data_IF_570201899480
#
_entry.id   IF_570201899480
#
_cell.length_a   1.000
_cell.length_b   1.000
_cell.length_c   1.000
_cell.angle_alpha   90.00
_cell.angle_beta   90.00
_cell.angle_gamma   90.00
#
_symmetry.space_group_name_H-M   'P 1'
#
loop_
_entity.id
_entity.type
_entity.pdbx_description
1 polymer ?
#
# COMPACT_ATOMS: atom_id res chain seq x y z
N UNK A 1 -11.92 23.61 0.03
CA UNK A 1 -10.69 22.91 -0.11
C UNK A 1 -10.50 21.07 -1.20
N UNK A 2 -10.11 21.33 -2.07
CA UNK A 2 -10.73 20.68 -3.18
C UNK A 2 -10.26 19.11 -1.95
N UNK A 3 -11.49 18.14 -2.66
CA UNK A 3 -11.29 16.63 -1.76
C UNK A 3 -11.40 15.28 -3.34
N UNK A 4 -10.64 14.06 -3.42
CA UNK A 4 -10.51 13.08 -4.03
C UNK A 4 -11.03 12.02 -3.38
N UNK A 5 -11.44 11.17 -4.16
CA UNK A 5 -11.40 9.83 -3.86
C UNK A 5 -10.48 9.02 -3.93
N UNK A 6 -9.74 8.41 -2.88
CA UNK A 6 -8.52 7.21 -3.20
C UNK A 6 -8.79 6.11 -2.79
N UNK A 7 -8.94 5.20 -3.95
CA UNK A 7 -9.51 3.80 -3.85
C UNK A 7 -8.05 2.65 -3.79
N UNK A 8 -7.42 1.84 -2.72
CA UNK A 8 -6.00 1.28 -2.60
C UNK A 8 -7.19 0.19 -2.69
N UNK A 9 -6.07 -0.90 -3.15
CA UNK A 9 -6.47 -2.48 -3.77
C UNK A 9 -4.95 -3.02 -3.26
N UNK A 10 -5.04 -4.01 -2.25
CA UNK A 10 -3.68 -4.48 -1.70
C UNK A 10 -4.07 -5.67 -1.71
N UNK A 11 -3.53 -6.75 -1.90
CA UNK A 11 -2.99 -8.45 -1.67
C UNK A 11 -2.60 -8.78 -0.38
N UNK A 12 -3.52 -9.56 0.19
CA UNK A 12 -3.44 -10.28 1.27
C UNK A 12 -2.68 -11.56 1.39
N UNK A 13 -2.93 -12.30 0.35
CA UNK A 13 -2.11 -13.86 0.54
C UNK A 13 -2.17 -14.44 -0.81
N UNK A 14 -1.42 -14.00 -1.38
CA UNK A 14 -1.55 -14.38 -3.16
C UNK A 14 -2.82 -14.29 -4.10
N UNK A 15 -3.24 -13.50 -4.32
CA UNK A 15 -4.33 -13.10 -5.04
C UNK A 15 -5.97 -13.10 -4.46
N UNK A 16 -5.46 -12.62 -2.89
CA UNK A 16 -6.34 -13.02 -2.03
C UNK A 16 -6.53 -10.56 -1.83
N UNK A 17 -7.38 -10.40 -2.22
CA UNK A 17 -7.68 -8.91 -2.46
C UNK A 17 -8.48 -8.20 -1.35
N UNK A 18 -8.20 -7.09 -0.78
CA UNK A 18 -8.54 -6.15 0.25
C UNK A 18 -8.76 -4.77 -0.68
N UNK A 19 -9.85 -3.92 -0.61
CA UNK A 19 -10.08 -2.54 -0.85
C UNK A 19 -10.39 -1.67 -0.24
N UNK A 20 -10.32 -0.69 -0.06
CA UNK A 20 -9.96 0.38 1.06
C UNK A 20 -11.00 1.53 -0.45
N UNK A 21 -11.76 2.44 0.21
CA UNK A 21 -11.90 3.80 -0.91
C UNK A 21 -12.49 4.71 0.34
N UNK A 22 -11.70 5.93 0.46
CA UNK A 22 -11.02 6.70 1.27
C UNK A 22 -11.20 8.22 0.88
N UNK A 23 -12.19 9.22 1.52
CA UNK A 23 -11.60 10.30 0.72
C UNK A 23 -10.46 11.12 1.81
N UNK A 24 -9.71 12.32 0.73
CA UNK A 24 -8.14 12.20 0.89
C UNK A 24 -8.59 14.16 0.46
N UNK A 25 -7.91 14.56 1.08
CA UNK A 25 -7.84 16.08 0.95
C UNK A 25 -6.68 16.47 -0.32
N UNK A 26 -6.77 17.64 -0.86
CA UNK A 26 -5.21 18.09 -1.71
C UNK A 26 -4.04 18.13 -0.70
N UNK A 27 -4.21 18.82 0.11
CA UNK A 27 -2.64 18.87 1.27
C UNK A 27 -2.49 17.33 1.41
N UNK A 28 -3.18 16.65 2.14
CA UNK A 28 -2.67 14.92 2.63
C UNK A 28 -2.25 14.21 0.82
N UNK A 29 -2.94 14.21 0.10
CA UNK A 29 -2.40 13.59 -1.29
C UNK A 29 -1.36 14.08 -1.73
N UNK A 30 -0.88 15.47 -1.41
CA UNK A 30 0.69 15.92 -2.20
C UNK A 30 1.54 15.58 -1.44
N UNK A 31 0.94 15.36 -0.05
CA UNK A 31 2.72 14.99 1.06
C UNK A 31 2.92 13.52 0.47
N UNK A 32 1.43 12.72 0.00
CA UNK A 32 1.35 11.04 0.34
C UNK A 32 2.31 10.59 -1.11
N UNK A 33 2.18 11.68 -2.35
CA UNK A 33 2.55 11.57 -3.53
C UNK A 33 3.87 10.61 -4.09
N UNK A 34 5.01 11.49 -2.95
CA UNK A 34 6.14 10.99 -3.62
C UNK A 34 6.38 9.88 -2.81
N UNK A 35 5.82 8.86 -1.98
CA UNK A 35 6.06 8.00 -1.30
C UNK A 35 5.20 6.88 -2.21
N UNK A 36 4.12 7.01 -2.57
CA UNK A 36 3.06 6.35 -3.56
C UNK A 36 4.37 6.37 -5.04
N UNK A 37 4.88 7.09 -5.61
CA UNK A 37 5.56 6.87 -6.21
C UNK A 37 7.38 6.34 -6.08
N UNK A 38 7.30 5.93 -4.90
CA UNK A 38 8.29 4.73 -4.87
C UNK A 38 7.88 3.96 -4.55
N UNK A 39 6.69 3.59 -4.56
CA UNK A 39 5.93 2.37 -4.20
C UNK A 39 5.90 1.73 -5.44
N UNK A 40 5.54 2.58 -6.29
CA UNK A 40 5.47 2.33 -7.90
C UNK A 40 6.53 1.96 -8.11
N UNK A 41 7.60 2.47 -7.99
CA UNK A 41 9.03 1.82 -8.63
C UNK A 41 9.61 0.82 -7.86
N UNK A 42 9.36 0.40 -6.92
CA UNK A 42 9.27 -0.91 -6.41
C UNK A 42 9.90 -1.76 -7.17
N UNK A 43 11.27 -2.24 -7.01
CA UNK A 43 12.01 -3.35 -7.61
C UNK A 43 11.51 -4.78 -7.20
N UNK A 44 11.20 -5.56 -7.94
CA UNK A 44 11.13 -7.33 -7.45
C UNK A 44 12.71 -7.60 -7.13
N UNK A 45 12.42 -8.69 -6.76
CA UNK A 45 13.62 -9.34 -6.06
C UNK A 45 13.77 -10.85 -6.22
N UNK A 46 14.55 -11.43 -5.74
CA UNK A 46 14.23 -13.21 -6.17
C UNK A 46 15.14 -13.57 -4.92
N UNK A 47 14.17 -14.36 -4.07
CA UNK A 47 14.96 -15.43 -2.85
C UNK A 47 14.38 -16.94 -3.09
N UNK A 48 15.52 -17.98 -2.38
CA UNK A 48 15.67 -19.04 -2.28
C UNK A 48 14.89 -20.00 -1.52
N UNK A 49 14.25 -19.12 -0.33
CA UNK A 49 13.91 -19.34 0.92
C UNK A 49 12.57 -20.67 1.16
N UNK A 50 11.73 -20.60 0.09
CA UNK A 50 11.11 -21.99 -0.44
C UNK A 50 11.63 -23.33 -0.54
N UNK A 51 13.17 -22.93 -0.97
CA UNK A 51 13.49 -23.72 -1.70
C UNK A 51 13.60 -24.03 -3.12
N UNK A 52 13.28 -23.04 -3.87
CA UNK A 52 13.40 -22.47 -5.15
C UNK A 52 13.52 -21.33 -5.68
N UNK A 53 14.01 -20.67 -6.45
CA UNK A 53 14.16 -19.74 -6.77
C UNK A 53 12.75 -18.71 -6.99
N UNK A 54 11.96 -17.76 -6.41
CA UNK A 54 11.11 -16.69 -6.68
C UNK A 54 11.04 -15.56 -6.49
N UNK A 55 10.19 -15.24 -7.71
CA UNK A 55 10.17 -13.97 -7.71
C UNK A 55 9.26 -13.09 -7.00
N UNK A 56 9.92 -12.25 -5.84
CA UNK A 56 8.86 -11.33 -5.18
C UNK A 56 8.46 -9.87 -5.38
N UNK A 57 7.58 -9.61 -5.52
CA UNK A 57 6.70 -7.78 -6.15
C UNK A 57 6.41 -7.30 -4.55
N UNK A 58 6.48 -7.98 -3.45
CA UNK A 58 5.87 -7.59 -2.18
C UNK A 58 6.21 -5.64 -1.76
N UNK A 59 5.78 -4.85 -2.21
CA UNK A 59 6.41 -3.68 -2.44
C UNK A 59 5.61 -2.98 -0.83
N UNK A 60 4.68 -3.55 -0.15
CA UNK A 60 4.11 -3.28 1.16
C UNK A 60 3.61 -4.48 2.41
N UNK A 61 4.49 -4.83 2.96
CA UNK A 61 4.53 -5.77 4.20
C UNK A 61 4.35 -5.70 5.29
N UNK A 62 3.47 -5.58 5.99
CA UNK A 62 3.14 -5.34 7.55
C UNK A 62 2.53 -6.26 7.73
N UNK A 63 2.07 -6.15 9.37
CA UNK A 63 1.21 -7.67 10.18
C UNK A 63 1.45 -8.40 9.92
N UNK A 64 0.84 -9.88 10.21
CA UNK A 64 1.47 -11.37 9.92
C UNK A 64 2.04 -11.47 8.55
N UNK A 65 1.52 -10.74 7.86
CA UNK A 65 2.71 -10.88 5.96
C UNK A 65 4.13 -10.62 5.94
N UNK A 66 4.66 -9.66 7.07
CA UNK A 66 6.31 -9.95 7.77
C UNK A 66 6.78 -11.15 7.48
N UNK A 67 7.61 -11.38 6.02
CA UNK A 67 8.22 -12.79 5.99
C UNK A 67 9.14 -12.90 6.40
N UNK A 68 9.83 -13.42 7.35
CA UNK A 68 10.77 -13.69 8.53
C UNK A 68 11.96 -14.28 7.98
N UNK A 69 11.46 -14.95 6.40
CA UNK A 69 12.55 -15.65 5.50
C UNK A 69 13.57 -14.38 4.88
N UNK A 70 13.55 -13.22 4.88
CA UNK A 70 13.52 -12.33 3.33
C UNK A 70 14.21 -10.99 3.80
N UNK A 71 14.86 -10.77 4.99
CA UNK A 71 15.66 -10.06 5.13
C UNK A 71 14.49 -8.38 5.60
N UNK A 72 13.37 -8.49 5.30
CA UNK A 72 11.97 -8.01 6.34
C UNK A 72 12.30 -6.54 6.23
N UNK A 73 12.49 -5.68 4.91
CA UNK A 73 12.75 -4.28 5.25
C UNK A 73 10.75 -3.88 5.58
N UNK A 74 10.53 -3.32 6.64
CA UNK A 74 9.40 -2.76 6.47
C UNK A 74 9.20 -1.32 5.37
N UNK A 75 8.29 -1.16 5.14
CA UNK A 75 8.01 0.12 4.66
C UNK A 75 8.91 1.30 4.66
N UNK A 76 9.04 1.39 6.24
CA UNK A 76 10.23 2.50 6.96
C UNK A 76 11.17 2.60 6.35
N UNK A 77 11.58 0.73 6.18
CA UNK A 77 13.21 0.90 5.71
C UNK A 77 13.52 0.59 4.08
N UNK A 78 12.47 0.27 3.45
CA UNK A 78 12.25 0.69 1.80
C UNK A 78 12.63 1.77 1.61
N UNK A 79 11.28 2.86 1.92
CA UNK A 79 11.44 4.36 1.39
C UNK A 79 11.48 4.74 2.22
N UNK A 80 11.80 6.12 1.36
CA UNK A 80 12.12 7.74 2.34
C UNK A 80 11.39 8.65 2.64
N UNK A 81 10.63 8.33 3.44
CA UNK A 81 9.53 9.54 3.79
C UNK A 81 9.57 9.76 5.40
N UNK A 82 8.93 10.78 5.79
CA UNK A 82 8.29 11.19 6.82
C UNK A 82 7.91 10.06 7.65
N UNK A 83 7.41 10.06 8.93
CA UNK A 83 6.84 9.31 9.70
C UNK A 83 5.05 9.91 9.20
N UNK A 84 4.69 11.71 9.22
CA UNK A 84 3.74 11.83 9.09
C UNK A 84 3.17 11.24 7.91
N UNK A 85 3.91 11.49 6.91
CA UNK A 85 3.68 10.66 5.34
C UNK A 85 2.87 9.39 5.47
N UNK A 86 4.07 8.34 6.07
CA UNK A 86 3.57 6.65 6.59
C UNK A 86 2.15 6.80 7.46
N UNK A 87 2.40 7.78 8.18
CA UNK A 87 0.37 7.75 8.82
C UNK A 87 -0.52 7.98 8.61
N UNK A 88 -0.65 8.99 7.00
CA UNK A 88 -1.61 9.47 6.39
C UNK A 88 -1.23 8.48 5.45
N UNK A 89 -0.71 7.63 4.78
CA UNK A 89 -0.54 6.48 3.77
C UNK A 89 -1.42 5.08 4.12
N UNK A 90 -0.64 4.89 5.56
CA UNK A 90 -1.26 4.35 6.41
C UNK A 90 -2.91 3.44 6.73
N UNK A 91 -3.59 4.63 6.81
CA UNK A 91 -4.43 5.01 7.33
C UNK A 91 -6.02 5.19 5.89
N UNK A 92 -5.20 4.74 5.14
CA UNK A 92 -5.90 4.63 3.90
C UNK A 92 -5.78 3.62 3.34
N UNK A 93 -4.70 2.73 3.50
CA UNK A 93 -4.23 1.07 3.27
C UNK A 93 -5.73 0.24 3.53
N UNK A 94 -6.32 -0.69 3.08
CA UNK A 94 -6.89 -2.00 3.84
C UNK A 94 -5.92 -2.84 4.63
N UNK A 95 -6.18 -3.28 5.53
CA UNK A 95 -5.81 -3.78 6.14
C UNK A 95 -6.85 -5.45 6.31
N UNK A 96 -5.73 -6.63 5.54
CA UNK A 96 -6.71 -7.70 6.44
C UNK A 96 -6.52 -8.37 7.32
N UNK A 97 -7.23 -9.10 7.95
CA UNK A 97 -6.99 -9.78 9.26
C UNK A 97 -5.33 -10.15 9.56
N UNK A 98 -4.61 -10.35 8.75
CA UNK A 98 -3.06 -10.20 8.72
C UNK A 98 -2.44 -9.92 8.33
N UNK A 99 -2.66 -8.54 7.98
CA UNK A 99 -1.98 -7.38 7.13
C UNK A 99 -2.35 -7.74 5.60
N UNK A 100 -0.96 -7.32 5.09
CA UNK A 100 -0.72 -7.40 3.84
C UNK A 100 0.42 -7.28 2.56
N UNK A 101 0.51 -7.77 1.97
CA UNK A 101 1.63 -7.80 1.38
C UNK A 101 2.59 -6.87 0.42
N UNK A 102 1.60 -6.50 -0.68
CA UNK A 102 1.47 -6.16 -1.68
C UNK A 102 0.32 -4.89 -1.57
N UNK A 103 0.58 -3.47 -2.35
CA UNK A 103 -0.47 -2.66 -2.75
C UNK A 103 -0.42 -2.85 -4.12
N UNK A 104 -1.33 -3.23 -4.62
CA UNK A 104 -2.00 -3.57 -5.73
C UNK A 104 -1.95 -2.45 -6.86
N UNK A 105 -2.81 -1.44 -6.41
CA UNK A 105 -3.65 -0.33 -7.39
C UNK A 105 -3.52 0.64 -6.48
N UNK A 106 -3.60 1.98 -6.34
CA UNK A 106 -4.30 3.36 -5.99
C UNK A 106 -4.36 3.77 -6.81
N UNK A 107 -5.76 3.84 -6.96
CA UNK A 107 -6.17 5.16 -8.28
C UNK A 107 -7.04 6.25 -7.01
N UNK A 108 -7.16 7.95 -8.12
CA UNK A 108 -7.10 8.92 -7.17
C UNK A 108 -8.27 9.33 -8.63
N UNK A 109 -9.37 10.21 -7.83
CA UNK A 109 -10.41 10.90 -8.63
C UNK A 109 -10.92 11.80 -7.88
N UNK A 110 -11.17 13.00 -8.57
CA UNK A 110 -11.82 14.50 -7.89
C UNK A 110 -13.30 14.02 -7.56
N UNK A 111 -13.39 14.23 -6.23
CA UNK A 111 -15.04 14.13 -5.71
C UNK A 111 -15.97 14.76 -6.00
N UNK A 112 -17.18 14.60 -6.90
CA UNK A 112 -17.99 15.09 -7.04
C UNK A 112 -19.50 14.96 -6.17
N UNK A 113 -20.33 13.67 -6.15
CA UNK A 113 -20.79 13.68 -5.43
C UNK A 113 -20.80 12.40 -5.10
N UNK A 114 -21.36 11.50 -3.48
CA UNK A 114 -21.43 10.73 -3.34
C UNK A 114 -22.44 9.71 -2.72
N UNK A 115 -24.01 9.25 -3.28
CA UNK A 115 -24.95 9.30 -2.54
C UNK A 115 -24.23 7.45 -2.32
N UNK A 116 -24.62 6.98 -0.80
CA UNK A 116 -24.73 5.91 -0.08
C UNK A 116 -26.08 5.61 -0.67
N UNK A 117 -26.63 4.49 -0.95
CA UNK A 117 -28.12 4.01 -0.75
C UNK A 117 -28.22 2.42 -0.17
N UNK A 118 -26.98 1.62 0.69
CA UNK A 118 -26.80 0.80 1.56
C UNK A 118 -25.90 0.88 2.34
#
# INVERSE_FOLDING_TARGET
MKKYEITIIADTNDADYVTSINEICESDLLKIRPLIEQVSNFKTYKSNECGYEMEHNHNWSIGDSYRGDLGEKSPRELYKATEEVFQILEELIPCGEYGIHTLESIEISPLQKKEQLL
#
